data_IF_498029221329
#
_entry.id   IF_498029221329
#
_cell.length_a   1.000
_cell.length_b   1.000
_cell.length_c   1.000
_cell.angle_alpha   90.00
_cell.angle_beta   90.00
_cell.angle_gamma   90.00
#
_symmetry.space_group_name_H-M   'P 1'
#
loop_
_entity.id
_entity.type
_entity.pdbx_description
1 polymer ?
#
# COMPACT_ATOMS: atom_id res chain seq x y z
N UNK A 1 -14.69 -5.06 0.97
CA UNK A 1 -13.15 -4.80 0.45
C UNK A 1 -12.38 -5.01 -0.88
N UNK A 2 -11.67 -4.07 -1.40
CA UNK A 2 -11.23 -4.79 -2.52
C UNK A 2 -10.36 -6.08 -2.82
N UNK A 3 -10.64 -7.14 -3.35
CA UNK A 3 -9.98 -8.39 -3.35
C UNK A 3 -9.26 -8.41 -4.82
N UNK A 4 -7.69 -8.86 -4.66
CA UNK A 4 -6.95 -8.57 -5.78
C UNK A 4 -6.61 -10.38 -5.52
N UNK A 5 -6.55 -10.59 -6.67
CA UNK A 5 -6.05 -11.79 -7.35
C UNK A 5 -4.70 -11.41 -7.73
N UNK A 6 -3.14 -12.48 -7.18
CA UNK A 6 -2.03 -11.92 -7.65
C UNK A 6 -1.15 -13.58 -8.07
N UNK A 7 -0.58 -13.63 -9.31
CA UNK A 7 0.09 -14.83 -9.46
C UNK A 7 1.86 -14.62 -8.95
N UNK A 8 2.07 -15.04 -8.29
CA UNK A 8 3.34 -15.12 -7.56
C UNK A 8 4.01 -16.43 -8.23
N UNK A 9 5.48 -16.12 -8.52
CA UNK A 9 6.07 -17.47 -8.66
C UNK A 9 6.69 -18.27 -7.10
N UNK A 10 6.32 -19.21 -7.13
CA UNK A 10 7.02 -20.36 -6.31
C UNK A 10 8.12 -20.03 -5.27
N UNK A 11 9.47 -19.66 -5.77
CA UNK A 11 10.66 -19.20 -5.03
C UNK A 11 10.28 -17.54 -4.20
N UNK A 12 9.40 -16.73 -4.65
CA UNK A 12 9.25 -15.39 -4.01
C UNK A 12 8.26 -15.72 -2.94
N UNK A 13 7.11 -16.61 -3.55
CA UNK A 13 6.40 -16.90 -2.55
C UNK A 13 6.70 -17.33 -1.50
N UNK A 14 7.55 -18.60 -1.30
CA UNK A 14 8.34 -19.14 0.02
C UNK A 14 9.01 -18.33 0.34
N UNK A 15 9.93 -17.15 0.11
CA UNK A 15 10.21 -16.10 1.12
C UNK A 15 9.67 -15.61 1.84
N UNK A 16 8.46 -15.06 1.04
CA UNK A 16 7.18 -14.28 1.88
C UNK A 16 7.01 -15.18 2.92
N UNK A 17 6.26 -16.07 2.75
CA UNK A 17 6.11 -17.17 3.60
C UNK A 17 7.03 -17.33 5.16
N UNK A 18 8.24 -17.63 4.51
CA UNK A 18 9.23 -17.52 5.68
C UNK A 18 9.19 -16.42 6.58
N UNK A 19 9.30 -15.08 5.77
CA UNK A 19 9.03 -14.22 6.85
C UNK A 19 7.74 -13.50 7.14
N UNK A 20 6.72 -14.26 6.94
CA UNK A 20 5.44 -14.49 7.71
C UNK A 20 5.77 -15.24 8.93
N UNK A 21 6.13 -15.91 8.89
CA UNK A 21 6.63 -16.64 9.97
C UNK A 21 7.52 -16.01 11.10
N UNK A 22 8.81 -15.45 10.46
CA UNK A 22 9.39 -14.94 11.43
C UNK A 22 9.14 -13.95 12.09
N UNK A 23 7.95 -12.86 11.48
CA UNK A 23 7.29 -11.82 12.02
C UNK A 23 5.82 -12.24 13.02
N UNK A 24 6.03 -13.42 12.70
CA UNK A 24 4.52 -13.93 13.30
C UNK A 24 3.25 -13.16 12.95
N UNK A 25 3.60 -12.95 12.16
CA UNK A 25 2.36 -11.63 11.33
C UNK A 25 0.69 -12.82 10.97
N UNK A 26 -0.13 -12.65 11.63
CA UNK A 26 -1.58 -13.33 12.42
C UNK A 26 -2.38 -13.12 10.74
N UNK A 27 -1.83 -12.58 10.04
CA UNK A 27 -2.17 -12.40 8.48
C UNK A 27 -1.38 -13.24 7.94
N UNK A 28 -0.52 -13.90 7.91
CA UNK A 28 0.21 -15.00 7.07
C UNK A 28 1.26 -13.92 5.67
N UNK A 29 1.33 -14.98 4.59
CA UNK A 29 1.89 -14.23 3.88
C UNK A 29 1.18 -12.91 3.03
N UNK A 30 0.16 -13.15 3.28
CA UNK A 30 -0.82 -12.04 2.75
C UNK A 30 -0.47 -10.07 3.52
N UNK A 31 -0.45 -10.62 4.54
CA UNK A 31 -0.58 -9.38 6.12
C UNK A 31 0.71 -9.06 5.51
N UNK A 32 2.21 -9.56 4.59
CA UNK A 32 3.80 -9.01 4.56
C UNK A 32 3.85 -8.67 3.06
N UNK A 33 2.88 -8.76 2.21
CA UNK A 33 2.70 -8.36 0.94
C UNK A 33 1.61 -7.04 0.79
N UNK A 34 0.93 -7.20 1.79
CA UNK A 34 0.15 -5.86 2.39
C UNK A 34 0.70 -4.51 2.68
N UNK A 35 1.75 -5.03 3.60
CA UNK A 35 2.56 -4.40 4.59
C UNK A 35 4.05 -3.44 3.56
N UNK A 36 4.47 -4.39 2.65
CA UNK A 36 5.40 -4.06 1.87
C UNK A 36 5.00 -3.43 0.76
N UNK A 37 3.71 -3.21 0.22
CA UNK A 37 2.96 -2.66 -0.85
C UNK A 37 2.84 -0.98 0.06
N UNK A 38 2.27 -0.96 1.08
CA UNK A 38 2.19 0.57 1.83
C UNK A 38 3.39 0.77 2.35
N UNK A 39 4.38 0.43 1.93
CA UNK A 39 5.89 0.84 2.24
C UNK A 39 6.25 0.91 0.94
N UNK A 40 6.17 0.79 -0.18
CA UNK A 40 6.63 1.08 -1.22
C UNK A 40 5.26 2.11 -1.94
N UNK A 41 4.28 2.10 -2.15
CA UNK A 41 3.68 3.13 -2.19
C UNK A 41 2.87 3.47 -1.31
N UNK A 42 2.45 3.97 0.04
CA UNK A 42 2.22 4.74 0.44
C UNK A 42 2.58 6.09 0.67
N UNK A 43 3.66 6.65 0.32
CA UNK A 43 4.26 7.56 -0.13
C UNK A 43 3.74 8.21 -1.49
N UNK A 44 3.43 7.30 -2.21
CA UNK A 44 3.08 7.71 -3.69
C UNK A 44 1.53 7.64 -3.67
N UNK A 45 0.91 7.22 -2.63
CA UNK A 45 -0.86 7.52 -2.66
C UNK A 45 -0.80 8.44 -3.34
N UNK A 46 -2.16 8.89 -3.72
CA UNK A 46 -2.65 10.19 -4.40
C UNK A 46 -3.57 10.35 -3.61
N UNK A 47 -3.55 11.15 -2.13
CA UNK A 47 -4.53 11.79 -1.37
C UNK A 47 -4.97 13.09 -1.64
N UNK A 48 -6.15 13.80 -2.10
CA UNK A 48 -6.46 15.16 -2.36
C UNK A 48 -6.07 15.99 -1.43
N UNK A 49 -5.91 15.00 -0.28
CA UNK A 49 -5.26 16.13 1.06
C UNK A 49 -3.75 16.23 1.22
N UNK A 50 -3.32 15.90 0.64
CA UNK A 50 -1.97 15.90 0.77
C UNK A 50 -1.48 17.12 -0.25
N UNK A 51 -2.12 17.16 -1.52
CA UNK A 51 -1.75 18.14 -2.57
C UNK A 51 -2.27 19.72 -2.21
N UNK A 52 -3.65 19.10 -1.69
CA UNK A 52 -4.60 20.15 -1.82
C UNK A 52 -4.46 21.14 -0.02
N UNK A 53 -3.19 20.55 0.21
CA UNK A 53 -3.23 21.66 1.83
C UNK A 53 -2.94 22.93 1.72
N UNK A 54 -3.13 23.39 1.11
CA UNK A 54 -2.87 24.98 0.88
C UNK A 54 -4.10 25.80 0.55
N UNK A 55 -4.97 25.00 -0.23
CA UNK A 55 -6.57 25.54 -0.93
C UNK A 55 -7.37 26.59 -0.05
N UNK A 56 -7.82 27.17 0.16
CA UNK A 56 -8.05 28.21 1.14
C UNK A 56 -9.60 27.77 0.75
N UNK A 57 -10.44 27.27 -0.01
CA UNK A 57 -11.67 26.75 -0.35
C UNK A 57 -11.25 25.28 -0.71
N UNK A 58 -12.53 24.28 0.39
CA UNK A 58 -12.71 23.50 -0.30
C UNK A 58 -13.03 22.57 -1.51
N UNK A 59 -13.91 23.53 -2.29
CA UNK A 59 -14.32 23.28 -3.18
C UNK A 59 -13.57 23.49 -4.31
N UNK A 60 -12.98 24.11 -4.60
CA UNK A 60 -11.69 24.83 -5.49
C UNK A 60 -10.34 23.19 -6.17
N UNK A 61 -10.99 22.73 -6.76
CA UNK A 61 -9.46 21.41 -6.82
C UNK A 61 -8.80 22.19 -8.21
N UNK A 62 -8.49 23.01 -8.47
CA UNK A 62 -8.01 23.77 -9.21
C UNK A 62 -6.50 24.47 -8.57
N UNK A 63 -5.40 24.12 -9.18
CA UNK A 63 -3.92 24.39 -9.02
C UNK A 63 -3.30 25.56 -9.83
N UNK A 64 -2.56 26.65 -9.44
CA UNK A 64 -2.38 27.64 -9.88
C UNK A 64 -0.91 27.30 -11.38
N UNK A 65 -0.63 26.10 -11.48
CA UNK A 65 -0.20 25.67 -12.60
C UNK A 65 -0.93 24.68 -13.05
#
# INVERSE_FOLDING_TARGET
MAEVTLNIPDPIYKTIEKRAKDTNNPNGPQGVIIANLALIFGAAQYTPEKWLKNQTSKDDMSQPW
#
